data_IF_372704501811
#
_entry.id   IF_372704501811
#
_cell.length_a   1.000
_cell.length_b   1.000
_cell.length_c   1.000
_cell.angle_alpha   90.00
_cell.angle_beta   90.00
_cell.angle_gamma   90.00
#
_symmetry.space_group_name_H-M   'P 1'
#
loop_
_entity.id
_entity.type
_entity.pdbx_description
1 polymer ?
#
# COMPACT_ATOMS: atom_id res chain seq x y z
N UNK A 1 32.43 24.33 24.37
CA UNK A 1 31.24 24.12 24.22
C UNK A 1 30.84 22.58 23.77
N UNK A 2 30.91 21.39 24.12
CA UNK A 2 30.87 19.84 23.66
C UNK A 2 29.40 19.81 23.49
N UNK A 3 29.65 19.46 22.00
CA UNK A 3 27.95 18.87 21.44
C UNK A 3 27.29 17.78 22.18
N UNK A 4 26.09 17.61 23.13
CA UNK A 4 26.07 17.01 23.87
C UNK A 4 25.15 16.04 22.50
N UNK A 5 25.29 16.74 21.19
CA UNK A 5 23.94 15.90 19.63
C UNK A 5 25.01 14.60 19.40
N UNK A 6 25.98 14.25 20.11
CA UNK A 6 26.53 12.92 19.14
C UNK A 6 26.50 11.72 19.69
N UNK A 7 25.32 11.44 20.77
CA UNK A 7 24.70 10.46 21.72
C UNK A 7 23.55 10.42 20.88
N UNK A 8 23.42 10.57 19.84
CA UNK A 8 22.00 10.15 19.23
C UNK A 8 21.90 8.30 19.36
N UNK A 9 21.79 7.83 20.18
CA UNK A 9 20.93 6.53 19.50
C UNK A 9 21.51 5.43 18.35
N UNK A 10 22.89 4.92 19.36
CA UNK A 10 23.27 3.92 18.65
C UNK A 10 21.77 2.68 18.63
N UNK A 11 21.48 2.85 18.24
CA UNK A 11 20.16 1.79 17.90
C UNK A 11 21.08 0.41 17.26
N UNK A 12 20.97 -0.44 18.31
CA UNK A 12 21.36 -1.63 18.14
C UNK A 12 20.27 -2.22 17.82
N UNK A 13 20.54 -2.90 16.38
CA UNK A 13 19.13 -4.52 16.32
C UNK A 13 19.60 -4.96 16.17
N UNK A 14 18.80 -6.00 16.90
CA UNK A 14 19.16 -7.57 17.49
C UNK A 14 18.39 -8.45 16.33
N UNK A 15 19.04 -9.10 15.75
CA UNK A 15 17.99 -9.60 14.72
C UNK A 15 18.02 -11.12 15.07
N UNK A 16 16.90 -11.34 15.13
CA UNK A 16 16.23 -13.23 15.27
C UNK A 16 16.63 -14.03 14.06
N UNK A 17 17.76 -15.23 13.96
CA UNK A 17 18.10 -15.68 12.88
C UNK A 17 16.66 -16.42 11.94
N UNK A 18 15.80 -15.94 10.78
CA UNK A 18 14.63 -16.31 10.45
C UNK A 18 14.70 -17.85 10.71
N UNK A 19 15.69 -18.95 10.52
CA UNK A 19 14.93 -20.26 10.68
C UNK A 19 14.83 -20.45 12.53
N UNK A 20 15.36 -19.81 13.41
CA UNK A 20 14.85 -20.09 14.58
C UNK A 20 13.66 -19.05 14.77
N UNK A 21 13.30 -17.52 14.51
CA UNK A 21 12.34 -17.43 14.34
C UNK A 21 10.69 -18.05 14.00
N UNK A 22 10.95 -18.63 12.69
CA UNK A 22 10.19 -19.42 12.21
C UNK A 22 9.51 -20.69 12.70
N UNK A 23 10.79 -21.72 13.79
CA UNK A 23 10.57 -22.35 14.40
C UNK A 23 9.68 -22.02 15.68
N UNK A 24 10.00 -21.23 16.35
CA UNK A 24 9.52 -20.34 17.35
C UNK A 24 8.27 -20.01 17.10
N UNK A 25 7.78 -18.88 15.68
CA UNK A 25 6.25 -18.94 15.36
C UNK A 25 5.28 -19.93 15.33
N UNK A 26 6.08 -21.45 14.71
CA UNK A 26 4.95 -22.59 14.17
C UNK A 26 4.55 -22.93 15.81
N UNK A 27 5.89 -23.29 16.89
CA UNK A 27 5.38 -23.72 17.99
C UNK A 27 5.02 -22.75 18.66
N UNK A 28 4.23 -21.81 18.77
CA UNK A 28 3.03 -20.85 19.24
C UNK A 28 2.25 -20.27 18.68
N UNK A 29 1.80 -21.37 18.03
CA UNK A 29 1.02 -21.09 17.11
C UNK A 29 -0.25 -20.80 17.36
N UNK A 30 -1.61 -19.91 17.50
CA UNK A 30 -2.35 -19.64 18.37
C UNK A 30 -2.63 -19.17 20.01
N UNK A 31 -1.15 -19.49 20.65
CA UNK A 31 -0.19 -18.94 21.85
C UNK A 31 0.55 -17.89 21.41
N UNK A 32 0.75 -17.12 23.00
CA UNK A 32 1.90 -16.37 22.98
C UNK A 32 3.39 -16.68 23.31
N UNK A 33 3.92 -15.49 22.72
CA UNK A 33 5.67 -16.20 23.19
C UNK A 33 5.94 -14.37 24.06
N UNK A 34 6.98 -15.17 25.15
CA UNK A 34 7.31 -14.11 26.56
C UNK A 34 8.59 -13.82 25.76
N UNK A 35 8.57 -12.31 25.95
CA UNK A 35 9.76 -11.77 25.71
C UNK A 35 10.17 -11.21 27.25
N UNK A 36 11.32 -11.37 27.55
CA UNK A 36 12.07 -10.54 28.66
C UNK A 36 13.82 -9.95 27.61
N UNK A 37 13.71 -8.71 27.87
CA UNK A 37 15.39 -7.92 27.60
C UNK A 37 15.98 -8.09 28.85
N UNK A 38 17.16 -8.34 28.39
CA UNK A 38 18.31 -8.13 29.68
C UNK A 38 19.43 -7.35 29.32
N UNK A 39 19.76 -6.28 30.15
CA UNK A 39 20.89 -5.35 29.04
C UNK A 39 21.63 -5.24 30.69
N UNK A 40 23.47 -5.72 30.20
CA UNK A 40 24.62 -5.64 31.10
C UNK A 40 25.04 -4.25 31.01
N UNK A 41 24.55 -3.69 32.67
CA UNK A 41 25.05 -2.49 33.04
C UNK A 41 26.19 -2.54 33.82
N UNK A 42 27.55 -2.18 32.99
CA UNK A 42 28.50 -2.76 33.85
C UNK A 42 28.91 -4.22 34.73
N UNK A 43 29.14 -4.46 35.34
CA UNK A 43 28.87 -5.79 35.71
C UNK A 43 27.55 -6.46 36.08
N UNK A 44 26.69 -6.15 36.19
CA UNK A 44 25.43 -6.62 36.61
C UNK A 44 24.37 -6.66 35.48
N UNK A 45 23.76 -7.90 35.31
CA UNK A 45 22.61 -7.97 34.25
C UNK A 45 21.06 -7.28 35.09
N UNK A 46 20.57 -6.25 34.22
CA UNK A 46 19.52 -5.53 34.68
C UNK A 46 18.41 -6.32 33.69
N UNK A 47 17.44 -6.47 34.00
CA UNK A 47 15.99 -7.69 33.14
C UNK A 47 14.87 -6.31 33.63
N UNK A 48 14.26 -6.33 32.32
CA UNK A 48 13.02 -5.59 32.10
C UNK A 48 12.28 -6.30 32.32
N UNK A 49 11.01 -5.60 32.85
CA UNK A 49 9.56 -6.10 32.51
C UNK A 49 9.38 -6.93 31.42
N UNK A 50 8.99 -8.33 31.73
CA UNK A 50 7.98 -8.93 30.04
C UNK A 50 7.19 -8.59 29.39
N UNK A 51 7.12 -9.05 28.45
CA UNK A 51 6.20 -8.26 27.70
C UNK A 51 5.51 -9.82 26.74
N UNK A 52 4.13 -9.84 26.38
CA UNK A 52 3.35 -10.91 25.54
C UNK A 52 3.87 -10.73 23.70
N UNK A 53 3.99 -11.37 23.02
CA UNK A 53 3.31 -10.76 21.83
C UNK A 53 2.69 -12.75 21.10
N UNK A 54 1.38 -12.21 20.94
CA UNK A 54 0.28 -13.03 20.62
C UNK A 54 0.83 -13.24 19.13
N UNK A 55 0.64 -14.94 18.74
CA UNK A 55 0.86 -15.62 17.35
C UNK A 55 -0.39 -15.85 17.01
N UNK A 56 -0.82 -15.33 15.40
CA UNK A 56 -2.46 -16.06 15.21
C UNK A 56 -1.87 -17.63 15.21
N UNK A 57 -2.92 -18.06 15.00
CA UNK A 57 -3.03 -19.52 14.83
C UNK A 57 -2.67 -19.76 12.89
N UNK A 58 -3.76 -18.57 12.31
CA UNK A 58 -3.51 -18.40 10.67
C UNK A 58 -2.10 -18.29 10.45
N UNK A 59 -1.93 -18.92 9.34
CA UNK A 59 -0.56 -18.78 8.55
C UNK A 59 -0.47 -17.22 7.95
N UNK A 60 0.90 -16.46 7.57
CA UNK A 60 0.99 -15.33 7.11
C UNK A 60 1.26 -15.73 5.68
N UNK A 61 0.83 -14.98 4.81
CA UNK A 61 0.94 -14.56 3.10
C UNK A 61 2.40 -14.57 3.18
N UNK A 62 3.06 -15.43 2.32
CA UNK A 62 5.12 -15.00 2.03
C UNK A 62 5.31 -13.75 1.89
N UNK A 63 4.34 -12.79 0.97
CA UNK A 63 4.76 -11.82 0.28
C UNK A 63 4.07 -10.64 1.03
N UNK A 64 4.70 -9.55 1.39
CA UNK A 64 3.66 -8.17 1.66
C UNK A 64 3.92 -7.33 0.26
N UNK A 65 3.24 -6.75 -0.11
CA UNK A 65 3.08 -5.56 -1.30
C UNK A 65 2.79 -4.26 -0.54
N UNK A 66 3.73 -2.86 -0.55
CA UNK A 66 4.03 -1.73 -0.25
C UNK A 66 4.59 -0.55 -0.95
N UNK A 67 4.10 0.66 -1.05
CA UNK A 67 4.73 1.68 -1.61
C UNK A 67 5.19 2.35 -0.43
N UNK A 68 6.72 2.87 -1.47
CA UNK A 68 7.76 3.34 -0.41
C UNK A 68 8.00 4.82 -1.24
N UNK A 69 7.65 6.23 -0.57
CA UNK A 69 7.86 7.37 -1.24
C UNK A 69 8.67 8.20 0.13
N UNK A 70 9.64 9.22 -0.77
CA UNK A 70 10.64 9.42 -0.07
C UNK A 70 9.52 10.75 0.58
N UNK A 71 9.89 11.61 1.50
CA UNK A 71 9.02 12.61 1.98
C UNK A 71 9.74 13.80 1.44
N UNK A 72 8.71 15.32 0.96
CA UNK A 72 8.94 16.47 0.78
C UNK A 72 9.44 16.98 -0.61
N UNK A 73 10.24 17.78 -1.56
CA UNK A 73 10.22 17.51 -2.72
C UNK A 73 11.21 16.29 -3.46
N UNK A 74 11.79 15.22 -2.69
CA UNK A 74 12.47 14.45 -3.45
C UNK A 74 11.35 13.13 -3.95
N UNK A 75 9.97 13.24 -3.02
CA UNK A 75 9.16 12.42 -4.02
C UNK A 75 9.43 11.88 -4.97
N UNK A 76 9.45 12.65 -6.15
CA UNK A 76 9.24 12.18 -7.39
C UNK A 76 10.44 11.43 -8.30
N UNK A 77 11.44 11.62 -7.47
CA UNK A 77 12.59 10.64 -7.98
C UNK A 77 13.14 9.50 -7.17
N UNK A 78 12.20 9.14 -6.28
CA UNK A 78 12.48 7.73 -5.14
C UNK A 78 11.16 7.14 -4.70
N UNK A 79 10.01 6.84 -5.66
CA UNK A 79 8.73 6.01 -5.26
C UNK A 79 8.86 4.97 -5.94
N UNK A 80 7.99 3.69 -5.46
CA UNK A 80 7.88 2.70 -6.06
C UNK A 80 6.95 1.73 -5.35
N UNK A 81 6.63 0.97 -6.16
CA UNK A 81 5.92 -0.09 -5.42
C UNK A 81 6.40 -1.34 -5.36
N UNK A 82 6.60 -1.76 -4.01
CA UNK A 82 7.55 -3.32 -3.65
C UNK A 82 6.96 -4.21 -2.95
N UNK A 83 7.52 -5.64 -3.41
CA UNK A 83 7.60 -6.76 -2.39
C UNK A 83 8.00 -6.84 -1.23
N UNK A 84 7.89 -7.78 -0.24
CA UNK A 84 8.62 -7.88 0.68
C UNK A 84 8.31 -9.42 0.72
N UNK A 85 9.68 -10.18 0.88
CA UNK A 85 9.16 -11.48 1.19
C UNK A 85 9.32 -11.48 2.88
N UNK A 86 8.66 -12.24 3.59
CA UNK A 86 8.21 -12.25 4.86
C UNK A 86 9.25 -13.25 5.70
N UNK A 87 9.43 -14.66 4.82
CA UNK A 87 10.73 -14.98 5.45
C UNK A 87 12.23 -14.54 5.02
N UNK A 88 12.61 -14.08 4.74
CA UNK A 88 13.74 -13.60 4.23
C UNK A 88 13.95 -12.50 4.50
N UNK A 89 12.93 -11.82 4.39
CA UNK A 89 13.18 -10.18 4.15
C UNK A 89 13.95 -9.45 2.92
N UNK A 90 14.08 -10.07 1.98
CA UNK A 90 14.03 -9.61 0.70
C UNK A 90 13.12 -8.76 0.45
N UNK A 91 13.51 -7.58 -0.14
CA UNK A 91 13.00 -6.94 -0.71
C UNK A 91 12.76 -6.83 -2.45
N UNK A 92 11.74 -6.90 -2.49
CA UNK A 92 12.22 -6.19 -5.18
C UNK A 92 11.08 -5.26 -5.21
N UNK A 93 11.59 -4.80 -6.25
CA UNK A 93 10.51 -4.01 -6.64
C UNK A 93 9.45 -4.24 -7.57
N UNK A 94 8.34 -4.31 -7.62
CA UNK A 94 7.21 -4.71 -8.42
C UNK A 94 7.28 -3.16 -9.48
N UNK A 95 7.27 -2.21 -9.13
CA UNK A 95 7.75 -1.16 -10.01
C UNK A 95 8.41 0.03 -9.60
N UNK A 96 8.99 0.33 -9.99
CA UNK A 96 9.59 2.04 -9.51
C UNK A 96 9.60 3.16 -10.30
N UNK A 97 9.48 4.43 -10.19
CA UNK A 97 9.08 5.59 -11.12
C UNK A 97 10.10 5.90 -11.90
N UNK A 98 11.30 5.26 -12.05
CA UNK A 98 12.50 5.69 -13.18
C UNK A 98 12.13 4.71 -14.06
N UNK A 99 11.81 3.38 -13.94
CA UNK A 99 10.95 2.78 -14.73
C UNK A 99 10.09 2.88 -16.12
N UNK A 100 9.10 3.90 -15.31
CA UNK A 100 8.16 4.45 -16.27
C UNK A 100 8.46 5.81 -16.30
N UNK A 101 9.95 6.24 -17.02
CA UNK A 101 10.10 7.67 -17.01
C UNK A 101 9.90 8.77 -15.63
N UNK A 102 9.68 8.52 -14.64
CA UNK A 102 9.79 9.08 -13.43
C UNK A 102 8.13 9.14 -13.07
N UNK A 103 7.02 8.51 -14.13
CA UNK A 103 6.28 8.59 -13.51
C UNK A 103 5.48 8.59 -11.88
N UNK A 104 4.89 9.13 -11.47
CA UNK A 104 4.16 8.90 -9.56
C UNK A 104 3.42 7.56 -10.45
N UNK A 105 4.27 6.16 -9.15
CA UNK A 105 3.45 5.06 -8.82
C UNK A 105 2.55 4.95 -7.83
N UNK A 106 1.07 4.68 -7.61
CA UNK A 106 0.83 4.76 -6.47
C UNK A 106 -0.98 4.02 -7.03
N UNK A 107 -1.86 3.80 -5.69
CA UNK A 107 -3.66 3.21 -5.65
C UNK A 107 -2.95 1.66 -6.13
N UNK A 108 -1.84 1.19 -5.89
CA UNK A 108 -1.99 -0.31 -5.83
C UNK A 108 -3.07 -1.33 -5.47
N UNK A 109 -3.47 -2.35 -5.73
CA UNK A 109 -4.43 -2.76 -4.95
C UNK A 109 -4.28 -4.01 -6.02
N UNK A 110 -4.30 -5.46 -5.14
CA UNK A 110 -4.50 -7.05 -5.29
C UNK A 110 -5.92 -7.18 -4.96
N UNK A 111 -6.44 -8.05 -6.51
CA UNK A 111 -7.98 -8.58 -6.47
C UNK A 111 -7.88 -9.61 -5.63
N UNK A 112 -8.96 -9.97 -4.31
CA UNK A 112 -9.25 -10.93 -3.62
C UNK A 112 -7.39 -11.19 -2.93
N UNK A 113 -6.23 -10.36 -2.63
CA UNK A 113 -5.11 -10.53 -2.02
C UNK A 113 -4.22 -11.96 -3.36
N UNK A 114 -4.87 -12.26 -4.37
CA UNK A 114 -4.28 -12.79 -5.21
C UNK A 114 -2.93 -12.43 -6.20
N UNK A 115 -1.75 -12.63 -6.27
CA UNK A 115 -0.57 -11.52 -6.50
C UNK A 115 -0.23 -11.80 -7.59
N UNK A 116 -1.12 -12.56 -8.31
CA UNK A 116 -1.36 -12.78 -9.76
C UNK A 116 -2.04 -11.55 -10.50
N UNK A 117 -3.10 -10.94 -9.68
CA UNK A 117 -3.99 -9.82 -10.27
C UNK A 117 -4.28 -8.86 -9.70
N UNK A 118 -3.38 -7.76 -10.11
CA UNK A 118 -2.98 -6.38 -9.62
C UNK A 118 -3.72 -5.33 -10.29
N UNK A 119 -3.79 -4.57 -9.79
CA UNK A 119 -3.89 -2.51 -10.26
C UNK A 119 -3.06 -1.43 -9.90
N UNK A 120 -2.39 -0.79 -10.02
CA UNK A 120 -1.50 0.61 -9.64
C UNK A 120 -2.05 1.88 -10.82
N UNK A 121 -2.00 2.58 -10.67
CA UNK A 121 -2.41 3.38 -10.91
C UNK A 121 -0.64 4.72 -11.40
N UNK A 122 -0.67 5.11 -12.79
CA UNK A 122 0.36 6.16 -13.04
C UNK A 122 -0.16 7.42 -13.16
N UNK A 123 0.51 8.69 -12.83
CA UNK A 123 0.68 9.71 -13.45
C UNK A 123 2.01 10.82 -13.63
N UNK A 124 1.76 12.02 -14.18
CA UNK A 124 2.53 12.94 -15.30
C UNK A 124 2.57 12.42 -16.59
N UNK A 125 3.79 12.10 -16.84
CA UNK A 125 4.14 11.64 -19.04
C UNK A 125 3.12 11.10 -19.09
N UNK A 126 3.09 9.61 -18.49
CA UNK A 126 2.17 8.50 -18.96
C UNK A 126 1.10 7.96 -18.21
N UNK A 127 -0.06 8.82 -17.97
CA UNK A 127 -1.00 8.14 -17.14
C UNK A 127 -1.60 7.68 -17.20
N UNK A 128 -1.90 7.05 -16.50
CA UNK A 128 -3.42 5.43 -16.64
C UNK A 128 -3.08 4.61 -15.52
N UNK A 129 -4.28 3.85 -15.48
CA UNK A 129 -3.70 2.50 -14.59
C UNK A 129 -3.43 1.01 -15.78
N UNK A 130 -2.71 0.34 -14.65
CA UNK A 130 -1.53 -0.62 -15.22
C UNK A 130 -2.57 -1.97 -14.35
N UNK A 131 -3.37 -2.70 -15.19
CA UNK A 131 -3.78 -3.76 -14.80
C UNK A 131 -2.21 -4.98 -15.47
N UNK A 132 -2.58 -5.47 -14.42
CA UNK A 132 -1.47 -7.16 -14.12
C UNK A 132 -2.66 -7.93 -14.02
N UNK A 133 -2.45 -9.49 -14.99
CA UNK A 133 -3.30 -10.55 -14.55
C UNK A 133 -2.40 -11.82 -15.38
N UNK A 134 -1.98 -12.44 -14.41
CA UNK A 134 -0.68 -13.44 -14.54
C UNK A 134 0.40 -12.66 -15.72
N UNK A 135 0.52 -13.05 -16.92
CA UNK A 135 1.34 -12.36 -17.54
C UNK A 135 1.19 -11.63 -18.63
N UNK A 136 -0.29 -11.04 -18.48
CA UNK A 136 -0.95 -9.76 -19.33
C UNK A 136 -0.63 -8.80 -18.43
N UNK A 137 -0.21 -8.18 -19.07
CA UNK A 137 0.31 -6.25 -18.24
C UNK A 137 -0.65 -5.25 -19.45
N UNK A 138 -1.48 -4.77 -19.18
CA UNK A 138 -2.48 -3.68 -19.75
C UNK A 138 -2.47 -2.63 -19.41
N UNK A 139 -2.18 -1.24 -20.25
CA UNK A 139 -2.88 -0.14 -19.43
C UNK A 139 -3.99 0.12 -19.96
N UNK A 140 -5.07 0.18 -18.92
CA UNK A 140 -6.66 0.97 -19.31
C UNK A 140 -6.28 2.42 -19.39
N UNK A 141 -7.23 2.55 -20.53
CA UNK A 141 -8.01 4.19 -21.20
C UNK A 141 -8.84 4.37 -20.36
N UNK A 142 -9.06 5.03 -19.36
CA UNK A 142 -10.12 4.82 -18.28
C UNK A 142 -10.79 6.60 -18.64
N UNK A 143 -9.78 7.43 -19.19
CA UNK A 143 -10.08 8.90 -19.51
C UNK A 143 -11.49 8.89 -20.34
N UNK A 144 -12.62 9.43 -20.14
CA UNK A 144 -13.85 9.70 -20.96
C UNK A 144 -14.52 10.98 -20.88
N UNK A 145 -15.17 11.60 -21.85
CA UNK A 145 -15.57 13.00 -22.03
C UNK A 145 -16.19 13.71 -20.32
N UNK A 146 -16.94 12.26 -19.71
CA UNK A 146 -17.50 12.24 -18.84
C UNK A 146 -16.71 12.66 -16.95
N UNK A 147 -15.70 11.90 -16.94
CA UNK A 147 -14.39 11.90 -16.30
C UNK A 147 -13.86 13.03 -16.22
N UNK A 148 -14.09 13.36 -14.75
CA UNK A 148 -12.96 15.02 -14.60
C UNK A 148 -11.70 14.38 -14.46
N UNK A 149 -11.42 13.34 -14.43
CA UNK A 149 -10.01 13.22 -13.53
C UNK A 149 -9.63 11.65 -14.21
N UNK A 150 -7.82 11.36 -13.61
CA UNK A 150 -8.13 9.75 -13.65
C UNK A 150 -8.44 9.17 -12.67
N UNK A 151 -8.55 8.13 -12.60
CA UNK A 151 -9.01 6.89 -11.63
C UNK A 151 -8.65 6.74 -10.68
N UNK A 152 -8.94 7.04 -9.09
CA UNK A 152 -7.85 6.43 -8.59
C UNK A 152 -9.15 5.57 -7.39
N UNK A 153 -8.10 5.11 -5.94
CA UNK A 153 -8.74 4.99 -4.49
C UNK A 153 -9.37 3.67 -5.36
N UNK A 154 -9.25 2.06 -5.95
CA UNK A 154 -9.56 1.01 -6.25
C UNK A 154 -9.88 0.27 -5.58
N UNK A 155 -11.19 -0.20 -5.92
CA UNK A 155 -11.64 -1.43 -4.68
C UNK A 155 -12.19 -2.11 -5.60
N UNK A 156 -12.15 -3.71 -5.50
CA UNK A 156 -12.06 -4.64 -6.27
C UNK A 156 -13.35 -5.60 -6.05
N UNK A 157 -14.55 -5.99 -7.28
CA UNK A 157 -15.59 -6.52 -6.28
C UNK A 157 -14.99 -8.19 -6.53
N UNK A 158 -15.38 -8.62 -5.69
CA UNK A 158 -14.88 -10.10 -5.29
C UNK A 158 -14.56 -10.99 -6.64
N UNK A 159 -15.28 -11.24 -7.07
CA UNK A 159 -15.63 -11.72 -9.06
C UNK A 159 -14.38 -11.32 -9.62
N UNK A 160 -13.57 -10.34 -8.94
CA UNK A 160 -12.22 -9.94 -10.06
C UNK A 160 -12.44 -9.13 -11.71
N UNK A 161 -14.48 -8.99 -11.27
CA UNK A 161 -14.78 -9.21 -13.08
C UNK A 161 -14.79 -7.45 -13.05
N UNK A 162 -15.19 -6.47 -11.62
CA UNK A 162 -15.59 -5.07 -11.41
C UNK A 162 -14.45 -4.77 -10.65
N UNK A 163 -13.79 -3.49 -10.89
CA UNK A 163 -13.09 -2.32 -9.88
C UNK A 163 -14.14 -1.02 -10.19
N UNK A 164 -14.48 -0.52 -8.85
CA UNK A 164 -15.19 1.02 -8.46
C UNK A 164 -13.77 1.57 -8.31
N UNK A 165 -13.94 2.82 -8.71
CA UNK A 165 -13.24 3.69 -8.49
C UNK A 165 -13.65 5.19 -8.01
N UNK A 166 -12.75 6.06 -7.60
CA UNK A 166 -13.16 7.41 -7.17
C UNK A 166 -12.67 8.12 -8.35
N UNK A 167 -13.10 9.09 -8.99
CA UNK A 167 -12.56 10.44 -9.86
C UNK A 167 -12.26 11.48 -8.89
N UNK A 168 -11.28 12.03 -8.59
CA UNK A 168 -11.57 13.44 -7.94
C UNK A 168 -10.49 14.43 -8.65
N UNK A 169 -11.22 15.42 -7.91
CA UNK A 169 -10.30 16.84 -8.56
C UNK A 169 -9.92 17.28 -7.37
N UNK A 170 -8.75 17.03 -7.61
CA UNK A 170 -6.91 17.17 -6.23
C UNK A 170 -6.27 18.21 -6.19
N UNK A 171 -6.26 19.13 -5.25
CA UNK A 171 -5.53 20.13 -5.22
C UNK A 171 -4.39 19.80 -4.12
N UNK A 172 -2.73 20.14 -4.79
CA UNK A 172 -2.10 19.49 -3.38
C UNK A 172 -1.26 21.05 -3.27
N UNK A 173 -1.11 20.61 -2.12
CA UNK A 173 -0.20 21.97 -1.32
C UNK A 173 0.78 21.35 -0.89
N UNK A 174 2.05 21.79 -1.47
CA UNK A 174 3.03 21.08 -0.81
C UNK A 174 4.66 22.28 -0.11
N UNK A 175 4.89 21.65 0.42
CA UNK A 175 5.96 22.46 1.59
C UNK A 175 7.40 21.47 1.69
N UNK A 176 8.30 22.47 1.82
CA UNK A 176 9.91 21.74 1.62
C UNK A 176 10.39 20.91 3.12
N UNK A 177 9.23 20.99 4.19
CA UNK A 177 9.55 20.76 5.35
C UNK A 177 8.37 19.87 6.23
N UNK A 178 7.28 20.01 5.60
CA UNK A 178 6.15 19.33 6.21
C UNK A 178 5.47 18.22 5.07
N UNK A 179 4.50 17.53 5.27
CA UNK A 179 4.01 17.00 4.01
C UNK A 179 3.06 17.73 3.34
N UNK A 180 3.02 16.76 2.37
CA UNK A 180 2.07 17.61 1.14
C UNK A 180 0.62 17.40 1.81
N UNK A 181 -0.08 18.21 1.72
CA UNK A 181 -1.36 18.30 1.82
C UNK A 181 -2.01 18.18 0.48
N UNK A 182 -3.23 17.10 0.76
CA UNK A 182 -4.04 16.84 -0.32
C UNK A 182 -5.40 17.01 -0.12
N UNK A 183 -6.09 18.05 -1.13
CA UNK A 183 -7.83 17.88 -1.33
C UNK A 183 -8.02 18.17 -2.31
N UNK A 184 -9.31 17.41 -2.10
CA UNK A 184 -10.56 17.13 -2.91
C UNK A 184 -11.22 18.27 -3.19
N UNK A 185 -11.22 18.70 -4.58
CA UNK A 185 -12.75 19.67 -4.70
C UNK A 185 -13.83 19.26 -4.74
N UNK A 186 -13.83 18.02 -5.53
CA UNK A 186 -14.96 17.19 -6.46
C UNK A 186 -14.66 15.51 -6.67
N UNK A 187 -15.73 14.76 -6.00
CA UNK A 187 -15.24 13.64 -6.16
C UNK A 187 -16.88 12.67 -7.11
N UNK A 188 -16.26 11.78 -7.79
CA UNK A 188 -17.71 10.89 -8.28
C UNK A 188 -16.65 9.66 -7.94
N UNK A 189 -17.71 8.55 -8.20
CA UNK A 189 -17.29 7.03 -8.25
C UNK A 189 -17.89 6.52 -9.94
N UNK A 190 -17.43 5.64 -10.31
CA UNK A 190 -17.19 4.73 -10.95
C UNK A 190 -16.86 3.51 -11.13
N UNK A 191 -17.47 2.69 -11.61
CA UNK A 191 -16.95 0.74 -11.67
C UNK A 191 -16.61 0.67 -13.19
N UNK A 192 -15.68 -0.28 -13.49
CA UNK A 192 -14.91 -0.52 -14.48
C UNK A 192 -15.48 -1.58 -14.43
N UNK A 193 -15.87 -2.44 -15.63
CA UNK A 193 -15.81 -3.81 -16.25
C UNK A 193 -14.29 -4.36 -17.09
N UNK A 194 -13.80 -5.22 -16.36
CA UNK A 194 -12.55 -5.49 -16.84
C UNK A 194 -12.65 -6.29 -18.15
N UNK A 195 -13.84 -7.13 -18.39
CA UNK A 195 -13.72 -8.19 -19.14
C UNK A 195 -14.18 -7.33 -20.57
N UNK A 196 -14.51 -6.37 -20.44
CA UNK A 196 -15.34 -5.31 -21.42
C UNK A 196 -14.73 -4.37 -21.73
N UNK A 197 -13.67 -3.81 -20.54
CA UNK A 197 -13.21 -2.60 -20.66
C UNK A 197 -14.09 -0.97 -21.09
N UNK A 198 -15.42 -1.72 -20.46
CA UNK A 198 -16.49 -0.19 -20.06
C UNK A 198 -15.89 0.29 -18.61
N UNK A 199 -16.69 1.91 -18.63
CA UNK A 199 -17.09 2.46 -17.57
C UNK A 199 -18.44 2.23 -17.29
N UNK A 200 -18.95 1.94 -16.22
CA UNK A 200 -20.72 1.68 -15.71
C UNK A 200 -20.39 2.89 -14.94
N UNK A 201 -21.44 3.77 -14.37
CA UNK A 201 -21.77 4.67 -13.95
C UNK A 201 -23.26 4.70 -13.88
N UNK A 202 -23.83 5.22 -13.19
CA UNK A 202 -25.29 5.47 -13.03
C UNK A 202 -25.25 6.74 -11.62
N UNK A 203 -26.53 7.67 -11.75
CA UNK A 203 -26.67 9.00 -10.90
C UNK A 203 -26.78 8.89 -9.73
N UNK A 204 -26.23 7.77 -8.65
CA UNK A 204 -26.49 7.56 -7.43
C UNK A 204 -24.77 7.55 -7.52
N UNK A 205 -23.80 7.09 -8.22
CA UNK A 205 -22.50 7.03 -8.01
C UNK A 205 -22.15 8.61 -9.08
N UNK A 206 -22.41 9.09 -9.37
CA UNK A 206 -21.95 10.05 -10.36
C UNK A 206 -22.71 11.48 -10.49
N UNK A 207 -22.75 12.46 -9.52
CA UNK A 207 -23.36 13.27 -8.81
C UNK A 207 -22.99 14.96 -8.76
N UNK A 208 -23.03 15.46 -9.38
CA UNK A 208 -22.86 16.79 -9.12
C UNK A 208 -22.86 17.36 -7.79
N UNK A 209 -23.59 17.29 -7.10
CA UNK A 209 -24.73 17.43 -6.01
C UNK A 209 -23.66 16.80 -4.39
N UNK A 210 -23.26 15.85 -4.63
CA UNK A 210 -22.63 14.76 -3.75
C UNK A 210 -21.44 15.03 -3.67
N UNK A 211 -20.34 14.30 -3.10
CA UNK A 211 -19.02 14.11 -3.12
C UNK A 211 -18.76 12.60 -2.68
N UNK A 212 -18.96 11.90 -4.02
CA UNK A 212 -19.04 10.31 -3.60
C UNK A 212 -16.90 10.05 -3.73
N UNK A 213 -16.97 9.38 -2.79
CA UNK A 213 -15.34 8.98 -2.78
C UNK A 213 -14.86 7.59 -1.80
N UNK A 214 -13.42 6.89 -2.44
CA UNK A 214 -13.19 5.71 -1.55
C UNK A 214 -14.55 4.92 -1.89
N UNK A 215 -14.50 4.14 -2.53
CA UNK A 215 -15.56 3.28 -3.26
C UNK A 215 -14.81 1.71 -2.65
N UNK A 216 -16.24 0.85 -1.57
CA UNK A 216 -15.76 -0.46 -1.63
C UNK A 216 -16.46 -1.64 -1.22
N UNK A 217 -16.78 -2.22 -2.38
CA UNK A 217 -17.28 -3.36 -2.21
C UNK A 217 -17.87 -4.17 -1.46
N UNK A 218 -18.65 -4.79 -0.76
CA UNK A 218 -19.08 -5.45 0.19
C UNK A 218 -18.42 -7.20 0.17
N UNK A 219 -18.16 -8.29 0.60
CA UNK A 219 -17.05 -9.53 0.55
C UNK A 219 -17.93 -10.26 0.07
N UNK A 220 -19.16 -10.23 -0.24
CA UNK A 220 -20.04 -10.97 -0.85
C UNK A 220 -20.46 -10.12 -2.38
N UNK A 221 -20.18 -9.28 -2.42
CA UNK A 221 -20.02 -8.10 -3.61
C UNK A 221 -21.17 -7.71 -4.10
N UNK A 222 -22.34 -7.78 -3.29
CA UNK A 222 -23.79 -7.39 -3.87
C UNK A 222 -24.00 -5.67 -3.08
N UNK A 223 -23.18 -5.00 -2.58
CA UNK A 223 -23.38 -3.96 -2.43
C UNK A 223 -21.81 -3.13 -2.84
N UNK A 224 -22.11 -1.95 -3.22
CA UNK A 224 -21.00 -1.00 -3.23
C UNK A 224 -21.10 0.54 -2.21
N UNK A 225 -20.30 0.52 -1.25
CA UNK A 225 -20.13 1.79 0.00
C UNK A 225 -19.66 3.02 -0.83
#
# INVERSE_FOLDING_TARGET
>A
ASSAASDVYKRQSIVIPPSKWKKLLESAAGDSIQVTVQVKQGNEWVAYSPFAIRVAPEKVDSYLAYRLIDPGYELWNKMGIYQRDLESYTQIPIIENKMSGNNCVNCHSFCMQDPNKMLFHMRETFPGTILVDGDKIEKLNTKTKETISSLVYPSWHPSGKFVAFSINNTTQDTHPVHRTEVYDKASDVVVYDVEKQEIITTQALFSKKRFETFPTFSPDGKQLY
#
